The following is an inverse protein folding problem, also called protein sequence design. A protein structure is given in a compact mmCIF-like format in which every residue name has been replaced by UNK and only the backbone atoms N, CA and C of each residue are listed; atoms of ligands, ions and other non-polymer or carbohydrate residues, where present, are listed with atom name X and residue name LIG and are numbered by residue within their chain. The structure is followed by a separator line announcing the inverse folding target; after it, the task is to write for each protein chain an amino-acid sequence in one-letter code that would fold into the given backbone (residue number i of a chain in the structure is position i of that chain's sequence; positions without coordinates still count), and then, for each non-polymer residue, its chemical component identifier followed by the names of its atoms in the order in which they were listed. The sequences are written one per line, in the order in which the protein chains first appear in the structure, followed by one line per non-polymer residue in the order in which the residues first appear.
data_IF_953360155986
#
_entry.id   IF_953360155986
#
_cell.length_a   1.000
_cell.length_b   1.000
_cell.length_c   1.000
_cell.angle_alpha   90.00
_cell.angle_beta   90.00
_cell.angle_gamma   90.00
#
_symmetry.space_group_name_H-M   'P 1'
#
loop_
_entity.id
_entity.type
_entity.pdbx_description
1 polymer ?
#
# COMPACT_ATOMS: atom_id res chain seq x y z
N UNK A 1 2.52 -32.52 52.26
CA UNK A 1 1.42 -32.25 50.99
C UNK A 1 0.80 -32.83 51.36
N UNK A 2 -0.47 -32.55 52.16
CA UNK A 2 -1.65 -33.24 52.40
C UNK A 2 -3.11 -33.23 51.56
N UNK A 3 -3.59 -34.12 50.46
CA UNK A 3 -4.48 -34.31 49.61
C UNK A 3 -5.98 -34.11 50.19
N UNK A 4 -6.68 -33.20 50.06
CA UNK A 4 -7.92 -32.76 51.05
C UNK A 4 -8.98 -33.96 50.60
N UNK A 5 -9.42 -34.60 51.05
CA UNK A 5 -10.33 -35.69 51.18
C UNK A 5 -11.52 -35.19 50.98
N UNK A 6 -12.95 -35.36 49.87
CA UNK A 6 -14.04 -35.49 50.07
C UNK A 6 -14.79 -35.86 51.78
N UNK A 7 -15.86 -35.63 52.14
CA UNK A 7 -16.91 -36.20 52.89
C UNK A 7 -17.26 -37.47 52.85
N UNK A 8 -16.84 -38.45 52.01
CA UNK A 8 -16.95 -39.72 52.01
C UNK A 8 -15.53 -40.53 51.99
N UNK A 9 -14.28 -39.84 52.38
CA UNK A 9 -13.08 -40.30 52.15
C UNK A 9 -12.37 -40.69 51.00
N UNK A 10 -13.09 -40.14 49.84
CA UNK A 10 -11.90 -40.22 49.17
C UNK A 10 -10.86 -38.90 48.34
N UNK A 11 -10.25 -39.27 47.92
CA UNK A 11 -9.10 -37.81 47.45
C UNK A 11 -9.57 -36.95 46.25
N UNK A 12 -9.67 -35.82 46.68
CA UNK A 12 -10.65 -35.49 45.49
C UNK A 12 -8.94 -35.10 44.93
N UNK A 13 -9.80 -34.83 43.17
CA UNK A 13 -9.03 -34.73 42.12
C UNK A 13 -8.74 -33.06 41.90
N UNK A 14 -6.96 -33.18 42.48
CA UNK A 14 -6.45 -31.96 42.31
C UNK A 14 -6.92 -31.23 40.69
N UNK A 15 -7.87 -29.96 40.55
CA UNK A 15 -8.01 -29.17 39.19
C UNK A 15 -7.11 -28.21 39.13
N UNK A 16 -6.53 -27.58 40.12
CA UNK A 16 -5.76 -26.61 40.39
C UNK A 16 -4.92 -26.36 39.16
N UNK A 17 -3.53 -27.29 39.25
CA UNK A 17 -2.69 -27.45 37.95
C UNK A 17 -3.45 -27.35 36.65
N UNK A 18 -4.81 -28.35 36.53
CA UNK A 18 -5.22 -27.81 35.21
C UNK A 18 -5.65 -26.30 34.83
N UNK A 19 -6.35 -26.39 36.08
CA UNK A 19 -6.97 -24.65 35.97
C UNK A 19 -6.33 -23.33 35.58
N UNK A 20 -4.99 -24.08 36.40
CA UNK A 20 -3.26 -22.91 35.72
C UNK A 20 -3.16 -22.53 34.39
N UNK A 21 -3.29 -24.05 34.15
CA UNK A 21 -2.12 -24.26 32.76
C UNK A 21 -3.49 -24.09 31.26
N UNK A 22 -4.38 -24.29 31.60
CA UNK A 22 -5.54 -23.76 31.18
C UNK A 22 -5.68 -22.70 30.89
N UNK A 23 -5.79 -21.56 32.18
CA UNK A 23 -5.91 -20.22 32.38
C UNK A 23 -4.51 -19.57 31.75
N UNK A 24 -3.39 -19.89 31.52
CA UNK A 24 -2.09 -19.50 30.94
C UNK A 24 -2.52 -19.76 29.75
N UNK A 25 -2.54 -20.91 29.21
CA UNK A 25 -2.35 -21.52 27.58
C UNK A 25 -3.40 -20.12 26.79
N UNK A 26 -5.06 -20.20 27.19
CA UNK A 26 -5.85 -18.99 26.44
C UNK A 26 -5.58 -17.78 26.39
N UNK A 27 -4.47 -17.29 27.80
CA UNK A 27 -4.42 -15.68 27.88
C UNK A 27 -2.99 -15.69 26.57
N UNK A 28 -2.09 -16.65 27.12
CA UNK A 28 -1.03 -16.41 25.62
C UNK A 28 -1.75 -16.66 24.23
N UNK A 29 -2.49 -17.67 24.03
CA UNK A 29 -3.19 -18.19 22.84
C UNK A 29 -4.23 -16.85 21.90
N UNK A 30 -4.67 -15.87 22.92
CA UNK A 30 -5.35 -14.67 22.82
C UNK A 30 -4.64 -13.57 22.64
N UNK A 31 -3.57 -13.87 22.97
CA UNK A 31 -2.40 -12.17 22.64
C UNK A 31 -2.34 -12.85 21.45
N UNK A 32 -1.42 -14.00 21.17
CA UNK A 32 -1.14 -14.42 19.70
C UNK A 32 -1.78 -13.76 18.83
N UNK A 33 -3.08 -14.65 18.99
CA UNK A 33 -3.50 -14.47 17.91
C UNK A 33 -4.11 -12.43 17.38
N UNK A 34 -4.21 -11.84 18.39
CA UNK A 34 -4.66 -10.44 18.74
C UNK A 34 -3.87 -9.91 17.72
N UNK A 35 -2.48 -10.21 17.75
CA UNK A 35 -1.13 -9.51 17.66
C UNK A 35 -1.09 -9.77 15.97
N UNK A 36 -1.29 -11.07 15.62
CA UNK A 36 -1.05 -11.49 14.33
C UNK A 36 -2.15 -10.85 13.37
N UNK A 37 -3.61 -10.98 13.94
CA UNK A 37 -4.24 -10.18 13.51
C UNK A 37 -4.51 -8.61 13.24
N UNK A 38 -3.61 -8.16 14.12
CA UNK A 38 -3.63 -6.46 14.17
C UNK A 38 -2.46 -6.37 13.19
N UNK A 39 -1.61 -7.33 12.50
CA UNK A 39 -0.35 -7.53 11.61
C UNK A 39 -1.43 -7.44 10.17
N UNK A 40 -1.68 -8.83 10.16
CA UNK A 40 -2.36 -9.32 9.10
C UNK A 40 -3.25 -7.96 8.21
N UNK A 41 -4.44 -7.62 9.25
CA UNK A 41 -5.09 -6.43 8.70
C UNK A 41 -3.93 -4.79 8.61
N UNK A 42 -3.17 -5.00 8.76
CA UNK A 42 -2.37 -3.50 8.62
C UNK A 42 -2.65 -2.72 9.55
N UNK A 43 -2.83 -2.96 10.46
CA UNK A 43 -3.35 -1.54 11.96
C UNK A 43 -1.73 -1.02 12.05
N UNK A 44 -0.82 -1.68 11.85
CA UNK A 44 0.49 -0.69 12.00
C UNK A 44 1.28 -0.91 10.31
N UNK A 45 0.22 -0.75 9.71
CA UNK A 45 0.78 -0.47 8.12
C UNK A 45 0.88 1.30 7.70
N UNK A 46 0.27 2.37 8.63
CA UNK A 46 0.68 3.75 8.86
C UNK A 46 1.63 3.84 9.50
N UNK A 47 2.26 3.27 10.55
CA UNK A 47 3.40 3.98 11.43
C UNK A 47 4.56 3.05 10.78
N UNK A 48 4.47 2.33 9.81
CA UNK A 48 6.09 1.75 8.93
C UNK A 48 5.52 1.46 7.23
N UNK A 49 4.88 2.27 6.67
CA UNK A 49 4.77 2.80 5.28
C UNK A 49 5.75 2.92 4.75
N UNK A 50 6.27 2.51 3.47
CA UNK A 50 7.21 2.54 2.94
C UNK A 50 7.12 3.88 2.68
N UNK A 51 8.16 4.83 2.76
CA UNK A 51 8.12 6.19 1.99
C UNK A 51 9.06 5.60 0.48
N UNK A 52 7.69 5.19 0.06
CA UNK A 52 8.10 4.91 -1.63
C UNK A 52 7.83 5.99 -2.30
N UNK A 53 9.36 6.76 -3.29
CA UNK A 53 9.63 7.71 -3.38
C UNK A 53 11.35 8.19 -3.41
N UNK A 54 11.73 8.49 -4.56
CA UNK A 54 12.93 8.97 -4.32
C UNK A 54 12.81 10.57 -3.63
N UNK A 55 13.84 11.47 -3.01
CA UNK A 55 13.71 11.90 -2.29
C UNK A 55 14.27 12.89 -3.81
N UNK A 56 13.30 13.98 -3.75
CA UNK A 56 13.67 14.99 -4.90
C UNK A 56 13.64 16.27 -4.61
N UNK A 57 15.63 16.55 -3.85
CA UNK A 57 15.94 17.89 -3.12
C UNK A 57 15.72 18.50 -3.58
N UNK A 58 15.85 18.65 -5.49
CA UNK A 58 16.05 20.11 -5.90
C UNK A 58 14.25 20.66 -6.16
N UNK A 59 13.09 19.72 -5.90
CA UNK A 59 11.88 20.17 -5.91
C UNK A 59 11.15 20.30 -5.08
N UNK A 60 11.84 20.12 -3.89
CA UNK A 60 11.35 20.36 -2.22
C UNK A 60 11.51 21.79 -1.67
N UNK A 61 12.29 22.77 -2.36
CA UNK A 61 11.98 24.20 -2.21
C UNK A 61 11.12 25.07 -2.95
N UNK A 62 10.80 25.99 -1.88
CA UNK A 62 9.79 26.55 -2.67
C UNK A 62 9.98 27.84 -4.10
N UNK A 63 11.64 27.36 -4.28
CA UNK A 63 12.34 27.80 -5.65
C UNK A 63 12.49 27.50 -6.76
N UNK A 64 11.72 27.46 -7.69
CA UNK A 64 11.76 27.38 -9.20
C UNK A 64 12.39 28.13 -10.24
N UNK A 65 13.12 27.74 -11.01
CA UNK A 65 13.61 28.80 -12.11
C UNK A 65 12.84 29.33 -13.07
N UNK A 66 12.44 30.73 -12.69
CA UNK A 66 11.37 31.61 -13.31
C UNK A 66 11.63 31.85 -14.96
N UNK A 67 10.98 32.30 -15.60
CA UNK A 67 11.14 32.66 -17.27
C UNK A 67 12.33 32.69 -17.24
N UNK A 68 13.19 33.40 -17.09
CA UNK A 68 14.56 34.68 -16.48
C UNK A 68 15.64 34.21 -16.63
N UNK A 69 15.31 32.80 -15.70
CA UNK A 69 16.58 31.86 -15.11
C UNK A 69 17.16 30.32 -16.07
N UNK A 70 16.22 30.27 -17.07
CA UNK A 70 16.25 28.78 -17.74
C UNK A 70 17.36 28.99 -18.69
N UNK A 71 17.71 30.31 -19.03
CA UNK A 71 18.82 29.98 -19.98
C UNK A 71 19.66 31.75 -20.37
N UNK A 72 20.39 31.91 -20.85
CA UNK A 72 21.19 33.23 -21.35
C UNK A 72 20.08 33.49 -22.70
N UNK A 73 20.01 35.36 -22.17
CA UNK A 73 18.83 35.70 -23.35
C UNK A 73 18.36 35.14 -24.50
N UNK A 74 19.80 34.92 -25.22
CA UNK A 74 20.10 34.38 -26.36
C UNK A 74 19.84 32.79 -27.08
N UNK A 75 20.10 32.48 -25.73
CA UNK A 75 19.80 31.07 -26.09
C UNK A 75 18.10 30.68 -25.61
N UNK A 76 17.27 31.63 -25.27
CA UNK A 76 16.16 31.94 -24.92
C UNK A 76 15.39 31.25 -26.37
N UNK A 77 13.92 30.41 -26.54
CA UNK A 77 13.34 30.41 -27.35
C UNK A 77 12.62 31.59 -27.80
N UNK A 78 12.42 32.07 -28.59
CA UNK A 78 11.48 33.79 -28.51
C UNK A 78 10.25 33.55 -28.26
N UNK A 79 9.17 33.70 -27.46
CA UNK A 79 7.67 33.56 -27.40
C UNK A 79 6.98 34.11 -28.07
N UNK A 80 7.24 34.80 -28.70
CA UNK A 80 6.86 35.78 -29.69
C UNK A 80 7.12 35.49 -31.11
N UNK A 81 8.12 34.30 -31.45
CA UNK A 81 8.41 33.93 -33.07
C UNK A 81 7.11 33.51 -33.57
N UNK A 82 6.52 33.75 -34.59
CA UNK A 82 5.61 33.27 -35.07
C UNK A 82 5.50 32.00 -35.55
N UNK A 83 4.71 31.05 -35.44
CA UNK A 83 4.41 29.90 -35.74
C UNK A 83 4.28 29.67 -37.31
N UNK A 84 4.47 28.64 -38.32
CA UNK A 84 4.20 28.56 -40.03
C UNK A 84 2.88 28.52 -39.92
N UNK A 85 2.57 28.74 -40.91
CA UNK A 85 1.25 27.74 -41.47
C UNK A 85 1.11 26.30 -41.07
N UNK A 86 2.41 25.78 -41.94
CA UNK A 86 2.56 24.34 -41.95
C UNK A 86 3.36 23.59 -40.07
N UNK A 87 3.94 24.23 -39.65
CA UNK A 87 3.93 23.82 -38.41
C UNK A 87 2.47 24.02 -37.75
N UNK A 88 1.97 25.00 -37.69
CA UNK A 88 0.24 25.11 -36.72
C UNK A 88 -0.57 23.87 -37.73
N UNK A 89 -0.52 23.71 -39.10
CA UNK A 89 -1.24 21.86 -39.42
C UNK A 89 -0.87 21.05 -38.97
N UNK A 90 0.43 20.60 -38.54
CA UNK A 90 0.91 19.42 -38.08
C UNK A 90 0.42 19.34 -36.75
N UNK A 91 0.47 20.32 -36.25
CA UNK A 91 0.25 20.71 -34.88
C UNK A 91 -1.05 20.84 -34.24
N UNK A 92 -2.01 20.50 -35.46
CA UNK A 92 -3.61 20.30 -34.96
C UNK A 92 -3.89 19.14 -34.14
N UNK A 93 -4.61 18.97 -33.31
CA UNK A 93 -5.34 18.06 -32.87
C UNK A 93 -5.67 16.77 -33.71
N UNK A 94 -5.13 15.58 -33.16
CA UNK A 94 -5.83 14.53 -34.01
C UNK A 94 -7.37 14.08 -33.71
N UNK A 95 -7.94 14.92 -34.30
CA UNK A 95 -9.68 14.78 -34.60
C UNK A 95 -9.87 13.52 -35.08
N UNK A 96 -9.54 12.94 -35.44
CA UNK A 96 -9.49 11.48 -35.82
C UNK A 96 -10.21 11.04 -34.76
N UNK A 97 -11.01 9.46 -35.31
CA UNK A 97 -11.39 8.34 -33.77
C UNK A 97 -10.04 8.06 -33.71
N UNK A 98 -9.82 7.98 -31.67
CA UNK A 98 -8.98 7.53 -31.02
C UNK A 98 -8.66 6.13 -31.47
N UNK A 99 -7.44 5.58 -31.78
CA UNK A 99 -7.13 4.14 -31.76
C UNK A 99 -7.78 3.53 -30.38
N UNK A 100 -9.02 2.65 -30.42
CA UNK A 100 -9.31 1.75 -29.68
C UNK A 100 -8.92 1.27 -28.62
N UNK A 101 -8.36 1.40 -27.18
CA UNK A 101 -7.60 0.31 -26.57
C UNK A 101 -8.67 -0.76 -26.06
N UNK A 102 -9.83 -0.53 -26.44
CA UNK A 102 -11.23 -1.29 -25.89
C UNK A 102 -11.33 -2.68 -26.83
N UNK A 103 -10.29 -3.08 -27.74
CA UNK A 103 -10.57 -3.57 -28.78
C UNK A 103 -10.67 -5.62 -28.51
N UNK A 104 -9.82 -5.66 -27.70
CA UNK A 104 -8.89 -7.27 -27.06
C UNK A 104 -8.61 -7.18 -25.50
N UNK A 105 -9.32 -6.44 -24.68
CA UNK A 105 -8.97 -6.59 -23.26
C UNK A 105 -9.64 -7.64 -22.35
N UNK A 106 -11.15 -8.66 -23.27
CA UNK A 106 -11.82 -9.34 -23.21
C UNK A 106 -11.41 -10.85 -23.23
N UNK A 107 -11.12 -11.52 -24.31
CA UNK A 107 -10.60 -12.46 -24.79
C UNK A 107 -10.41 -13.19 -24.74
N UNK A 108 -9.32 -13.38 -23.65
CA UNK A 108 -8.09 -14.13 -22.73
C UNK A 108 -8.45 -15.01 -21.92
N UNK A 109 -9.94 -15.02 -21.32
CA UNK A 109 -10.29 -15.72 -20.33
C UNK A 109 -11.02 -15.99 -19.88
N UNK A 110 -11.65 -17.01 -21.39
CA UNK A 110 -12.75 -17.62 -21.32
C UNK A 110 -12.23 -19.32 -21.93
N UNK A 111 -10.81 -20.28 -21.12
CA UNK A 111 -11.20 -21.61 -21.77
C UNK A 111 -12.33 -22.36 -20.81
N UNK A 112 -13.11 -23.17 -21.75
CA UNK A 112 -13.63 -24.29 -20.87
C UNK A 112 -13.08 -25.47 -20.68
N UNK A 113 -12.97 -25.67 -19.33
CA UNK A 113 -12.89 -26.95 -18.73
C UNK A 113 -14.05 -28.12 -19.28
N UNK A 114 -12.60 -28.59 -20.00
CA UNK A 114 -13.22 -30.30 -20.33
C UNK A 114 -13.66 -31.16 -19.18
#
# INVERSE_FOLDING_TARGET
MTKKRDSRGRYKADHSQRNVVIGAATAVGAIATGLASAIHFGLFDRFFAPQDGHRVPDLEGDTHPGPNDRTVEHFRPDPTAPVSAADREALRPATGPAPGFAANRGDLRSEPSV
#
